data_IF_212368266409
#
_entry.id   IF_212368266409
#
_cell.length_a   1.000
_cell.length_b   1.000
_cell.length_c   1.000
_cell.angle_alpha   90.00
_cell.angle_beta   90.00
_cell.angle_gamma   90.00
#
_symmetry.space_group_name_H-M   'P 1'
#
loop_
_entity.id
_entity.type
_entity.pdbx_description
1 polymer ?
#
# COMPACT_ATOMS: atom_id res chain seq x y z
N UNK A 1 -20.84 23.91 -0.47
CA UNK A 1 -21.17 22.53 0.67
C UNK A 1 -20.65 21.44 -0.35
N UNK A 2 -19.30 20.79 -0.73
CA UNK A 2 -19.17 19.74 -1.57
C UNK A 2 -19.70 18.71 -0.87
N UNK A 3 -20.75 17.37 -0.52
CA UNK A 3 -20.32 16.40 -0.04
C UNK A 3 -19.70 15.11 -0.48
N UNK A 4 -18.71 15.27 0.41
CA UNK A 4 -17.37 14.85 0.30
C UNK A 4 -18.35 13.27 0.80
N UNK A 5 -18.69 12.22 -0.10
CA UNK A 5 -19.60 10.76 1.06
C UNK A 5 -18.66 9.69 1.32
N UNK A 6 -17.50 9.95 1.34
CA UNK A 6 -16.70 9.64 2.49
C UNK A 6 -14.93 10.25 1.99
N UNK A 7 -14.12 9.91 3.17
CA UNK A 7 -12.99 10.21 2.93
C UNK A 7 -12.08 8.57 3.56
N UNK A 8 -11.14 8.61 2.95
CA UNK A 8 -10.20 7.45 3.05
C UNK A 8 -9.18 8.29 3.54
N UNK A 9 -8.02 7.60 4.63
CA UNK A 9 -6.71 7.91 5.13
C UNK A 9 -5.76 7.55 3.87
N UNK A 10 -4.52 8.48 3.38
CA UNK A 10 -3.59 8.31 2.73
C UNK A 10 -3.22 7.12 3.08
N UNK A 11 -2.89 6.40 4.16
CA UNK A 11 -2.10 5.14 4.23
C UNK A 11 -2.63 4.46 3.74
N UNK A 12 -4.10 4.31 4.02
CA UNK A 12 -4.64 2.90 3.53
C UNK A 12 -5.02 3.02 1.91
N UNK A 13 -4.99 4.25 1.32
CA UNK A 13 -5.00 3.86 0.21
C UNK A 13 -3.95 3.85 -0.88
N UNK A 14 -2.58 4.44 -0.50
CA UNK A 14 -1.06 3.69 -0.56
C UNK A 14 -1.06 2.19 -0.26
N UNK A 15 -1.55 1.58 1.34
CA UNK A 15 -1.43 -0.13 1.32
C UNK A 15 -2.08 -0.89 0.13
N UNK A 16 -3.70 -0.24 -0.05
CA UNK A 16 -3.99 -0.89 -1.14
C UNK A 16 -3.38 -0.79 -2.66
N UNK A 17 -3.17 0.40 -2.78
CA UNK A 17 -2.23 0.61 -4.40
C UNK A 17 -0.85 -0.25 -4.57
N UNK A 18 -0.23 -1.09 -2.94
CA UNK A 18 1.29 -1.46 -3.12
C UNK A 18 0.39 -2.79 -3.56
N UNK A 19 -0.84 -3.41 -2.72
CA UNK A 19 -1.36 -4.77 -2.94
C UNK A 19 -1.47 -4.38 -4.65
N UNK A 20 -2.50 -3.98 -4.61
CA UNK A 20 -2.45 -3.86 -6.33
C UNK A 20 -1.24 -4.03 -6.99
N UNK A 21 -0.06 -2.75 -6.91
CA UNK A 21 1.04 -3.22 -7.64
C UNK A 21 1.47 -4.88 -7.70
N UNK A 22 1.73 -5.36 -6.41
CA UNK A 22 1.99 -6.87 -6.13
C UNK A 22 1.34 -7.91 -6.86
N UNK A 23 0.03 -7.63 -6.30
CA UNK A 23 -0.93 -8.43 -7.25
C UNK A 23 -0.98 -8.67 -8.90
N UNK A 24 -0.48 -7.67 -9.76
CA UNK A 24 -0.34 -7.38 -10.94
C UNK A 24 1.13 -8.31 -10.99
N UNK A 25 2.19 -7.52 -10.39
CA UNK A 25 3.45 -8.40 -10.84
C UNK A 25 3.25 -9.87 -10.47
N UNK A 26 2.46 -10.54 -9.62
CA UNK A 26 2.37 -11.74 -9.24
C UNK A 26 1.34 -12.71 -10.51
N UNK A 27 0.41 -11.64 -10.88
CA UNK A 27 -0.40 -12.19 -12.45
C UNK A 27 1.12 -12.63 -13.75
N UNK A 28 1.58 -11.70 -13.87
CA UNK A 28 2.74 -11.77 -14.91
C UNK A 28 3.89 -12.53 -14.75
N UNK A 29 4.76 -12.69 -13.25
CA UNK A 29 5.24 -13.81 -12.78
C UNK A 29 4.77 -15.10 -13.17
N UNK A 30 3.29 -15.43 -12.75
CA UNK A 30 2.15 -16.92 -12.93
C UNK A 30 2.07 -17.16 -14.68
N UNK A 31 1.95 -16.08 -15.20
CA UNK A 31 1.59 -16.26 -16.62
C UNK A 31 0.36 -16.41 -16.40
N UNK A 32 -0.57 -15.76 -15.65
CA UNK A 32 -2.04 -15.27 -15.75
C UNK A 32 -2.10 -13.54 -16.50
N UNK A 33 -3.29 -13.75 -17.34
CA UNK A 33 -3.57 -12.99 -17.93
C UNK A 33 -3.80 -11.27 -17.05
N UNK A 34 -3.23 -10.27 -17.42
CA UNK A 34 -3.62 -9.08 -16.66
C UNK A 34 -4.69 -8.18 -17.60
N UNK A 35 -6.06 -7.35 -17.14
CA UNK A 35 -6.58 -7.01 -17.99
C UNK A 35 -5.57 -5.49 -18.40
N UNK A 36 -6.03 -5.12 -19.67
CA UNK A 36 -5.55 -3.57 -19.69
C UNK A 36 -6.29 -3.17 -18.59
N UNK A 37 -6.76 -2.55 -18.16
CA UNK A 37 -7.73 -1.94 -17.06
C UNK A 37 -6.70 -1.99 -16.00
N UNK A 38 -6.73 -3.22 -15.21
CA UNK A 38 -6.00 -3.63 -13.95
C UNK A 38 -4.67 -3.30 -14.37
N UNK A 39 -4.31 -3.63 -15.26
CA UNK A 39 -2.66 -3.07 -15.82
C UNK A 39 -2.20 -1.39 -16.17
N UNK A 40 -3.30 -1.34 -16.26
CA UNK A 40 -3.21 0.65 -15.89
C UNK A 40 -3.43 1.06 -14.79
N UNK A 41 -4.17 1.09 -13.83
CA UNK A 41 -4.62 1.07 -12.53
C UNK A 41 -3.41 1.03 -11.88
N UNK A 42 -2.42 -0.09 -12.11
CA UNK A 42 -1.54 -0.70 -11.45
C UNK A 42 -0.04 0.37 -11.77
N UNK A 43 -0.01 0.59 -12.91
CA UNK A 43 1.22 1.16 -13.37
C UNK A 43 0.79 2.87 -14.04
N UNK A 44 -0.59 3.34 -13.58
CA UNK A 44 -0.89 4.68 -13.66
C UNK A 44 -0.73 5.66 -12.35
N UNK A 45 -1.74 4.59 -12.39
CA UNK A 45 -2.86 5.62 -10.95
C UNK A 45 -1.53 4.83 -9.36
N UNK A 46 -1.75 3.76 -9.48
CA UNK A 46 -1.05 3.00 -8.19
C UNK A 46 0.41 3.34 -8.17
N UNK A 47 1.03 3.27 -8.79
CA UNK A 47 2.67 3.28 -8.99
C UNK A 47 2.80 5.01 -8.44
N UNK A 48 2.07 5.78 -9.02
CA UNK A 48 1.98 7.71 -8.88
C UNK A 48 1.62 7.73 -7.63
N UNK A 49 0.72 6.84 -6.78
CA UNK A 49 0.03 7.32 -5.36
C UNK A 49 1.39 6.77 -4.62
N UNK A 50 2.04 5.68 -4.89
CA UNK A 50 3.28 5.84 -3.84
C UNK A 50 4.40 6.07 -3.90
N UNK A 51 4.54 7.27 -5.20
CA UNK A 51 5.67 7.55 -5.85
C UNK A 51 5.15 9.45 -4.86
N UNK A 52 3.84 9.78 -4.82
CA UNK A 52 3.73 10.97 -4.21
C UNK A 52 3.77 10.56 -2.70
N UNK A 53 3.36 9.30 -2.11
CA UNK A 53 3.40 9.26 -0.29
C UNK A 53 5.05 9.00 -0.17
N UNK A 54 5.83 8.37 -0.84
CA UNK A 54 7.34 8.22 -0.23
C UNK A 54 8.02 9.76 -0.42
N UNK A 55 7.45 10.53 -1.51
CA UNK A 55 7.72 12.06 -0.96
C UNK A 55 7.17 13.01 -0.34
N UNK A 56 6.12 12.62 0.37
CA UNK A 56 5.74 13.65 1.31
C UNK A 56 6.15 13.17 2.40
N UNK A 57 6.59 11.63 2.70
CA UNK A 57 6.93 11.22 4.48
C UNK A 57 8.39 10.48 3.60
N UNK A 58 9.69 11.07 2.98
CA UNK A 58 10.86 10.71 2.73
C UNK A 58 11.18 9.98 4.16
N UNK A 59 12.04 8.42 3.89
CA UNK A 59 12.70 8.20 5.17
C UNK A 59 14.45 8.46 4.57
N UNK A 60 14.73 9.04 5.76
CA UNK A 60 16.17 9.56 5.68
C UNK A 60 16.91 8.53 6.44
N UNK A 61 16.60 7.06 7.06
CA UNK A 61 17.34 6.19 7.17
C UNK A 61 18.65 5.66 6.30
N UNK A 62 19.76 6.07 6.42
CA UNK A 62 21.11 5.80 5.54
C UNK A 62 21.30 4.10 5.05
N UNK A 63 21.10 4.13 3.86
CA UNK A 63 21.05 2.82 2.89
C UNK A 63 22.91 2.71 3.05
N UNK A 64 23.67 1.50 4.10
CA UNK A 64 24.53 1.21 4.30
C UNK A 64 25.65 0.27 3.75
N UNK A 65 26.20 0.13 2.95
CA UNK A 65 26.72 -0.99 1.85
C UNK A 65 27.38 -1.99 3.57
N UNK A 66 27.08 -3.06 2.96
CA UNK A 66 28.28 -4.40 3.46
C UNK A 66 29.05 -4.88 2.89
N UNK A 67 30.23 -5.16 3.11
CA UNK A 67 31.14 -6.33 2.96
C UNK A 67 31.11 -7.35 3.15
N UNK A 68 31.06 -8.30 2.49
CA UNK A 68 31.49 -9.48 2.61
C UNK A 68 33.28 -10.21 3.61
N UNK A 69 33.35 -11.48 3.95
CA UNK A 69 34.22 -11.96 3.85
C UNK A 69 35.48 -11.95 2.69
N UNK A 70 35.16 -11.71 1.94
CA UNK A 70 36.16 -11.28 0.81
C UNK A 70 36.45 -9.48 -0.04
N UNK A 71 35.63 -9.18 0.66
CA UNK A 71 36.35 -7.72 0.99
C UNK A 71 35.02 -7.20 -0.51
N UNK A 72 34.44 -8.30 -0.55
CA UNK A 72 33.45 -6.99 -1.92
C UNK A 72 31.98 -6.17 -1.28
N UNK A 73 31.82 -5.67 -1.76
CA UNK A 73 30.89 -4.50 -1.68
C UNK A 73 29.59 -5.22 -1.93
N UNK A 74 28.54 -5.11 -0.98
CA UNK A 74 27.39 -5.63 -1.15
C UNK A 74 26.32 -4.27 -1.09
N UNK A 75 25.75 -4.38 -1.83
CA UNK A 75 24.52 -3.36 -2.33
C UNK A 75 24.01 -3.43 -0.88
N UNK A 76 23.13 -2.41 -0.30
CA UNK A 76 22.66 -2.33 0.78
C UNK A 76 21.10 -3.29 0.56
N UNK A 77 21.06 -3.88 1.65
CA UNK A 77 19.49 -4.93 1.67
C UNK A 77 18.45 -4.49 2.72
N UNK A 78 17.27 -4.54 2.04
CA UNK A 78 16.06 -4.01 3.22
C UNK A 78 16.12 -5.54 4.46
N UNK A 79 16.51 -5.04 5.96
CA UNK A 79 16.61 -5.00 6.81
C UNK A 79 17.70 -5.07 7.44
N UNK A 80 19.12 -4.91 7.26
CA UNK A 80 20.07 -4.44 7.90
C UNK A 80 19.77 -2.58 8.32
N UNK A 81 19.10 -1.93 8.19
CA UNK A 81 18.98 -0.73 8.31
C UNK A 81 17.78 -0.40 9.39
N UNK A 82 17.59 0.65 11.07
CA UNK A 82 16.53 0.77 11.72
C UNK A 82 15.89 1.95 10.93
N UNK A 83 14.82 1.69 10.84
CA UNK A 83 13.80 2.83 9.72
C UNK A 83 13.34 3.27 11.46
N UNK A 84 12.21 4.87 11.08
CA UNK A 84 11.54 5.16 11.80
C UNK A 84 9.91 5.16 11.26
N UNK A 85 9.68 3.58 12.00
CA UNK A 85 8.12 3.75 11.52
C UNK A 85 7.17 3.95 12.66
N UNK A 86 6.23 4.20 12.03
CA UNK A 86 4.29 3.98 12.74
C UNK A 86 4.10 2.96 12.97
N UNK A 87 3.64 2.81 14.28
CA UNK A 87 2.79 1.69 14.56
C UNK A 87 1.72 1.49 14.33
N UNK A 88 1.66 0.04 13.20
CA UNK A 88 0.77 -0.11 12.41
C UNK A 88 -0.90 -0.29 13.12
N UNK A 89 -0.17 -1.31 14.07
CA UNK A 89 -1.61 -1.87 14.88
C UNK A 89 -2.21 -0.31 15.77
N UNK A 90 -1.68 0.69 15.70
CA UNK A 90 -2.45 1.92 16.47
C UNK A 90 -2.76 2.55 15.12
N UNK A 91 -2.14 2.38 14.32
CA UNK A 91 -2.79 3.42 12.96
C UNK A 91 -4.65 2.50 12.92
N UNK A 92 -3.83 1.16 12.47
CA UNK A 92 -5.37 0.60 12.16
C UNK A 92 -6.04 0.61 13.34
N UNK A 93 -6.40 0.90 14.44
CA UNK A 93 -7.26 0.27 15.74
C UNK A 93 -7.68 2.25 15.56
N UNK A 94 -6.87 3.35 15.33
CA UNK A 94 -7.39 4.02 15.20
C UNK A 94 -8.33 4.88 14.09
N UNK A 95 -8.32 3.95 12.44
CA UNK A 95 -9.02 4.25 11.56
C UNK A 95 -10.16 2.79 11.82
N UNK A 96 -10.18 2.10 12.01
CA UNK A 96 -10.98 1.36 12.61
C UNK A 96 -12.06 1.54 13.72
N UNK A 97 -11.75 2.37 14.51
CA UNK A 97 -12.75 2.69 15.94
C UNK A 97 -13.41 4.05 15.09
N UNK A 98 -12.85 4.71 14.15
CA UNK A 98 -13.46 6.21 13.12
C UNK A 98 -14.13 5.20 11.92
N UNK A 99 -14.20 4.20 11.73
CA UNK A 99 -14.72 3.86 10.09
C UNK A 99 -13.91 4.18 9.01
N UNK A 100 -12.74 4.84 8.90
CA UNK A 100 -12.21 5.77 8.44
C UNK A 100 -11.53 4.78 7.05
N UNK A 101 -12.26 4.03 6.21
CA UNK A 101 -12.22 3.56 4.76
C UNK A 101 -13.07 3.37 4.01
N UNK A 102 -13.21 2.78 2.83
CA UNK A 102 -14.37 2.28 1.78
C UNK A 102 -14.73 1.14 1.92
N UNK A 103 -16.44 1.13 1.79
CA UNK A 103 -16.74 0.06 0.78
C UNK A 103 -17.88 0.29 0.45
N UNK A 104 -18.20 -0.26 -1.23
CA UNK A 104 -18.70 -0.23 -2.10
C UNK A 104 -20.14 -1.19 -1.87
N UNK A 105 -21.46 -0.57 -1.35
CA UNK A 105 -22.32 -0.94 -1.14
C UNK A 105 -23.73 -0.77 -2.60
N UNK A 106 -24.75 -1.73 -3.01
CA UNK A 106 -26.03 -1.23 -3.41
C UNK A 106 -26.98 -0.84 -2.75
N UNK A 107 -27.62 0.53 -2.69
CA UNK A 107 -28.21 1.39 -1.74
C UNK A 107 -29.37 2.14 -2.62
N UNK A 108 -30.37 1.67 -2.99
CA UNK A 108 -31.31 2.49 -3.61
C UNK A 108 -31.35 1.78 -5.09
N UNK A 109 -30.82 0.69 -5.71
CA UNK A 109 -30.20 0.44 -6.86
C UNK A 109 -29.36 0.77 -7.94
N UNK A 110 -28.03 1.73 -6.69
CA UNK A 110 -27.28 2.61 -7.02
C UNK A 110 -25.85 1.78 -6.13
N UNK A 111 -24.63 1.48 -6.50
CA UNK A 111 -23.45 1.55 -6.20
C UNK A 111 -23.02 2.57 -5.56
N UNK A 112 -23.06 2.84 -4.04
CA UNK A 112 -22.46 3.96 -3.28
C UNK A 112 -21.32 3.33 -2.78
N UNK A 113 -20.20 4.84 -2.40
CA UNK A 113 -19.11 3.99 -1.64
C UNK A 113 -19.49 4.70 -0.12
N UNK A 114 -19.41 3.62 0.59
CA UNK A 114 -19.61 3.93 2.40
C UNK A 114 -18.68 3.74 2.92
N UNK A 115 -18.21 4.37 4.58
CA UNK A 115 -16.99 4.41 5.03
C UNK A 115 -17.11 3.26 5.83
N UNK A 116 -16.21 2.54 5.47
CA UNK A 116 -15.57 1.17 6.45
C UNK A 116 -14.30 0.69 6.41
N UNK A 117 -13.51 -0.03 7.34
CA UNK A 117 -12.45 0.00 7.89
C UNK A 117 -12.36 -1.50 7.47
N UNK A 118 -10.63 -1.52 6.67
CA UNK A 118 -10.32 -2.81 6.16
C UNK A 118 -9.61 -3.64 7.53
N UNK A 119 -10.40 -4.75 7.83
CA UNK A 119 -9.41 -5.51 8.73
C UNK A 119 -7.91 -6.41 8.51
N UNK A 120 -6.97 -5.98 9.56
CA UNK A 120 -5.60 -6.34 9.45
C UNK A 120 -5.81 -7.45 8.38
N UNK A 121 -4.93 -7.75 7.52
CA UNK A 121 -4.45 -9.23 6.65
C UNK A 121 -3.70 -9.71 7.88
N UNK A 122 -4.64 -10.84 8.49
CA UNK A 122 -4.52 -11.55 9.24
C UNK A 122 -2.89 -12.45 9.32
N UNK A 123 -2.71 -13.33 8.12
CA UNK A 123 -1.94 -13.85 7.77
C UNK A 123 -0.82 -12.64 6.88
N UNK A 124 -0.07 -11.86 7.31
CA UNK A 124 1.28 -11.52 6.22
C UNK A 124 2.23 -12.01 6.04
N UNK A 125 2.05 -13.58 6.11
CA UNK A 125 3.17 -14.63 6.06
C UNK A 125 3.05 -14.99 4.79
N UNK A 126 1.57 -14.58 3.50
CA UNK A 126 1.56 -15.12 1.94
C UNK A 126 1.43 -13.46 1.14
N UNK A 127 2.21 -12.30 1.55
CA UNK A 127 2.84 -11.14 0.68
C UNK A 127 3.94 -11.42 0.06
#
# INVERSE_FOLDING_TARGET
MEDYLAYLPAYLHEIHCLGVIKHTLNAYRDGRNVSTADNEHANSHCLEVIRHALMCNPDFTLAVPTWDASGAEKEPYWGGEKHMCRDQEKVHAFTAARNMGFVFVEEGGRRVAKVWAWPLPGDTVGW
#
